data_IF_177317553816
#
_entry.id   IF_177317553816
#
_cell.length_a   1.000
_cell.length_b   1.000
_cell.length_c   1.000
_cell.angle_alpha   90.00
_cell.angle_beta   90.00
_cell.angle_gamma   90.00
#
_symmetry.space_group_name_H-M   'P 1'
#
loop_
_entity.id
_entity.type
_entity.pdbx_description
1 polymer ?
#
# COMPACT_ATOMS: atom_id res chain seq x y z
N UNK A 1 -53.85 -27.48 -26.19
CA UNK A 1 -52.45 -26.76 -25.81
C UNK A 1 -52.17 -26.31 -25.00
N UNK A 2 -51.58 -26.74 -23.73
CA UNK A 2 -51.34 -25.90 -22.49
C UNK A 2 -49.85 -25.75 -22.77
N UNK A 3 -49.91 -23.72 -22.52
CA UNK A 3 -48.51 -23.11 -22.17
C UNK A 3 -48.27 -23.27 -20.71
N UNK A 4 -47.48 -23.85 -20.31
CA UNK A 4 -47.01 -23.61 -18.60
C UNK A 4 -45.78 -22.06 -18.57
N UNK A 5 -46.50 -21.68 -17.87
CA UNK A 5 -45.75 -20.20 -17.58
C UNK A 5 -44.55 -20.75 -16.48
N UNK A 6 -43.28 -20.68 -16.76
CA UNK A 6 -41.81 -20.68 -16.00
C UNK A 6 -41.74 -19.30 -15.24
N UNK A 7 -42.60 -19.67 -13.96
CA UNK A 7 -42.40 -18.44 -12.79
C UNK A 7 -41.03 -18.60 -11.97
N UNK A 8 -39.97 -17.42 -12.77
CA UNK A 8 -38.72 -17.42 -12.48
C UNK A 8 -38.10 -17.17 -10.93
N UNK A 9 -38.01 -17.84 -9.95
CA UNK A 9 -37.96 -17.86 -8.56
C UNK A 9 -36.74 -16.72 -8.56
N UNK A 10 -36.80 -15.76 -8.48
CA UNK A 10 -35.64 -14.21 -8.51
C UNK A 10 -35.11 -14.77 -7.00
N UNK A 11 -33.78 -15.27 -6.73
CA UNK A 11 -33.08 -15.87 -5.39
C UNK A 11 -32.64 -14.32 -5.36
N UNK A 12 -33.15 -13.62 -4.39
CA UNK A 12 -32.59 -12.65 -3.59
C UNK A 12 -31.95 -13.40 -2.76
N UNK A 13 -30.60 -13.17 -3.33
CA UNK A 13 -29.23 -13.49 -2.45
C UNK A 13 -28.96 -12.48 -1.69
N UNK A 14 -29.51 -12.74 -0.39
CA UNK A 14 -29.24 -12.08 1.18
C UNK A 14 -27.77 -11.98 1.30
N UNK A 15 -27.11 -11.26 0.89
CA UNK A 15 -25.74 -11.46 0.88
C UNK A 15 -25.47 -11.98 2.44
N UNK A 16 -24.68 -13.04 2.10
CA UNK A 16 -24.14 -13.73 3.37
C UNK A 16 -22.53 -12.99 3.25
N UNK A 17 -22.27 -12.00 4.23
CA UNK A 17 -21.04 -11.06 4.33
C UNK A 17 -19.90 -12.49 4.83
N UNK A 18 -19.18 -13.01 4.04
CA UNK A 18 -18.27 -13.66 4.45
C UNK A 18 -17.25 -13.24 5.18
N UNK A 19 -16.47 -13.44 6.31
CA UNK A 19 -14.86 -12.44 6.79
C UNK A 19 -14.41 -12.35 5.45
N UNK A 20 -13.38 -10.98 5.90
CA UNK A 20 -12.31 -10.83 4.32
C UNK A 20 -11.16 -11.96 4.19
N UNK A 21 -11.20 -12.49 3.03
CA UNK A 21 -9.99 -13.52 2.94
C UNK A 21 -8.67 -13.41 3.48
N UNK A 22 -7.84 -14.10 4.35
CA UNK A 22 -6.46 -13.65 4.94
C UNK A 22 -5.70 -13.89 4.14
N UNK A 23 -4.93 -12.55 3.87
CA UNK A 23 -3.52 -12.62 3.31
C UNK A 23 -2.08 -12.84 3.97
N UNK A 24 -2.04 -13.71 4.34
CA UNK A 24 -0.55 -14.02 4.61
C UNK A 24 0.26 -13.32 4.79
N UNK A 25 0.93 -12.61 5.51
CA UNK A 25 2.51 -11.94 5.57
C UNK A 25 3.40 -13.06 5.12
N UNK A 26 4.38 -12.41 3.93
CA UNK A 26 5.34 -13.22 3.37
C UNK A 26 6.64 -13.25 3.97
N UNK A 27 7.14 -14.09 4.94
CA UNK A 27 8.57 -13.43 4.94
C UNK A 27 9.76 -14.58 4.58
N UNK A 28 10.42 -14.16 3.33
CA UNK A 28 11.41 -14.91 2.84
C UNK A 28 11.94 -16.12 3.42
N UNK A 29 12.81 -17.03 3.25
CA UNK A 29 13.13 -17.64 3.37
C UNK A 29 14.95 -17.40 3.58
N UNK A 30 15.13 -17.53 4.93
CA UNK A 30 16.39 -16.76 5.51
C UNK A 30 16.54 -15.45 6.07
N UNK A 31 15.07 -14.86 5.91
CA UNK A 31 14.88 -13.24 6.52
C UNK A 31 14.70 -13.75 7.78
N UNK A 32 14.72 -12.64 8.89
CA UNK A 32 14.62 -12.46 10.02
C UNK A 32 13.04 -11.60 10.54
N UNK A 33 12.39 -11.98 11.12
CA UNK A 33 11.14 -11.67 11.64
C UNK A 33 11.13 -10.06 11.44
N UNK A 34 9.91 -9.44 11.15
CA UNK A 34 10.19 -8.01 11.60
C UNK A 34 10.25 -8.21 13.06
N UNK A 35 10.94 -6.98 13.04
CA UNK A 35 11.17 -6.19 15.00
C UNK A 35 10.14 -5.78 15.62
N UNK A 36 9.06 -5.13 14.69
CA UNK A 36 7.94 -4.44 14.95
C UNK A 36 6.37 -5.90 14.17
N UNK A 37 6.22 -5.93 14.76
CA UNK A 37 5.06 -6.64 14.01
C UNK A 37 3.70 -5.38 13.81
N UNK A 38 3.56 -4.78 13.20
CA UNK A 38 2.70 -3.87 12.34
C UNK A 38 0.96 -4.23 12.27
N UNK A 39 1.12 -5.58 11.66
CA UNK A 39 -0.16 -6.28 11.40
C UNK A 39 -0.38 -6.80 12.48
N UNK A 40 -0.19 -6.78 13.77
CA UNK A 40 -0.78 -7.26 14.83
C UNK A 40 -2.20 -7.06 15.26
N UNK A 41 -2.56 -5.40 15.07
CA UNK A 41 -4.07 -5.32 15.24
C UNK A 41 -4.55 -4.96 13.85
N UNK A 42 -4.18 -5.14 12.91
CA UNK A 42 -4.47 -4.39 11.49
C UNK A 42 -3.95 -5.75 10.72
N UNK A 43 -4.33 -7.25 10.93
CA UNK A 43 -4.16 -8.42 9.95
C UNK A 43 -4.48 -8.11 8.53
N UNK A 44 -3.94 -8.30 7.22
CA UNK A 44 -3.75 -8.56 6.08
C UNK A 44 -4.69 -8.92 5.71
N UNK A 45 -5.45 -8.61 4.50
CA UNK A 45 -6.58 -9.70 4.21
C UNK A 45 -6.36 -8.75 2.27
N UNK A 46 -6.93 -9.56 1.68
CA UNK A 46 -7.05 -9.19 -0.14
C UNK A 46 -7.53 -8.18 -0.10
N UNK A 47 -8.71 -8.20 0.06
CA UNK A 47 -10.06 -6.67 0.31
C UNK A 47 -9.34 -5.94 0.92
N UNK A 48 -8.20 -5.41 2.11
CA UNK A 48 -7.67 -4.30 2.50
C UNK A 48 -6.64 -4.24 1.76
N UNK A 49 -5.59 -5.05 1.41
CA UNK A 49 -4.96 -4.94 0.80
C UNK A 49 -5.38 -4.22 -0.89
N UNK A 50 -6.07 -4.69 -1.53
CA UNK A 50 -6.52 -4.03 -2.66
C UNK A 50 -7.29 -2.58 -2.25
N UNK A 51 -8.21 -2.54 -1.18
CA UNK A 51 -8.49 -1.26 -0.99
C UNK A 51 -7.01 -0.52 -1.04
N UNK A 52 -6.78 -1.11 -0.41
CA UNK A 52 -4.75 -0.10 -0.04
C UNK A 52 -4.44 0.58 -1.22
N UNK A 53 -4.43 -0.50 -2.22
CA UNK A 53 -3.54 -0.30 -3.54
C UNK A 53 -4.63 0.43 -4.64
N UNK A 54 -6.33 0.54 -4.35
CA UNK A 54 -6.74 1.67 -5.05
C UNK A 54 -6.55 3.02 -4.72
N UNK A 55 -6.51 2.94 -3.17
CA UNK A 55 -6.23 4.13 -2.62
C UNK A 55 -4.86 5.21 -2.98
N UNK A 56 -3.58 3.76 -2.75
CA UNK A 56 -2.41 4.28 -3.21
C UNK A 56 -1.96 5.17 -4.58
N UNK A 57 -3.14 4.34 -5.76
CA UNK A 57 -2.96 5.25 -6.81
C UNK A 57 -3.68 5.80 -7.42
N UNK A 58 -5.10 6.47 -6.39
CA UNK A 58 -5.97 7.32 -6.46
C UNK A 58 -5.50 8.65 -6.27
N UNK A 59 -5.33 9.13 -7.42
CA UNK A 59 -4.65 11.31 -7.64
C UNK A 59 -6.10 12.08 -6.99
N UNK A 60 -7.29 11.77 -6.86
CA UNK A 60 -8.47 12.21 -5.99
C UNK A 60 -7.85 13.04 -4.87
N UNK A 61 -7.34 11.76 -4.23
CA UNK A 61 -6.79 12.23 -2.79
C UNK A 61 -5.86 13.61 -2.70
N UNK A 62 -5.57 14.04 -3.46
CA UNK A 62 -5.02 15.60 -3.68
C UNK A 62 -5.61 16.34 -3.56
N UNK A 63 -5.20 17.96 -3.24
CA UNK A 63 -5.72 18.92 -3.05
C UNK A 63 -6.38 19.29 -4.95
N UNK A 64 -5.70 18.98 -5.99
CA UNK A 64 -5.75 19.26 -7.15
C UNK A 64 -6.54 18.07 -8.02
N UNK A 65 -6.19 17.11 -7.32
CA UNK A 65 -7.24 15.48 -7.68
C UNK A 65 -5.88 15.10 -8.80
N UNK A 66 -4.88 15.22 -8.95
CA UNK A 66 -4.19 14.95 -9.95
C UNK A 66 -2.68 14.12 -9.28
N UNK A 67 -2.10 14.75 -7.96
CA UNK A 67 -1.07 13.59 -7.50
C UNK A 67 -1.97 12.30 -6.78
N UNK A 68 -1.21 11.06 -7.23
CA UNK A 68 -1.18 10.25 -6.29
C UNK A 68 -0.18 9.37 -5.49
N UNK A 69 0.23 8.89 -4.59
CA UNK A 69 1.34 7.84 -3.88
C UNK A 69 2.35 7.30 -4.73
N UNK A 70 1.45 6.91 -5.80
CA UNK A 70 2.54 6.09 -7.02
C UNK A 70 2.76 7.68 -8.15
N UNK A 71 2.53 8.67 -7.98
CA UNK A 71 2.96 9.76 -8.73
C UNK A 71 4.45 9.72 -8.30
N UNK A 72 5.03 10.03 -6.85
CA UNK A 72 6.08 9.72 -6.24
C UNK A 72 6.87 8.41 -6.14
N UNK A 73 6.01 7.64 -5.67
CA UNK A 73 6.33 6.18 -5.73
C UNK A 73 6.12 5.00 -6.25
N UNK A 74 7.04 5.15 -7.29
CA UNK A 74 6.75 4.49 -8.99
C UNK A 74 7.27 3.30 -8.97
N UNK A 75 6.41 1.89 -9.25
CA UNK A 75 6.63 0.88 -8.93
C UNK A 75 7.73 0.21 -9.85
N UNK A 76 8.06 0.46 -10.58
CA UNK A 76 9.43 0.62 -11.83
C UNK A 76 10.67 0.80 -11.31
N UNK A 77 10.58 2.10 -10.15
CA UNK A 77 11.61 2.52 -9.39
C UNK A 77 11.56 2.19 -8.06
N UNK A 78 11.66 0.56 -7.66
CA UNK A 78 10.78 0.15 -6.44
C UNK A 78 10.37 0.96 -5.30
N UNK A 79 9.11 1.53 -5.97
CA UNK A 79 8.42 2.21 -5.23
C UNK A 79 9.24 3.93 -4.83
N UNK A 80 10.40 4.09 -5.31
CA UNK A 80 10.54 5.98 -5.26
C UNK A 80 10.50 6.50 -6.38
N UNK A 81 10.90 7.87 -6.47
CA UNK A 81 10.80 8.62 -7.33
C UNK A 81 11.97 7.76 -8.56
N UNK A 82 12.09 7.99 -9.35
CA UNK A 82 12.84 6.96 -10.26
C UNK A 82 14.05 8.47 -10.99
N UNK A 83 13.85 9.35 -11.41
CA UNK A 83 14.10 10.03 -12.40
C UNK A 83 14.14 11.34 -12.13
N UNK A 84 13.95 11.95 -10.85
CA UNK A 84 14.34 13.01 -10.14
C UNK A 84 14.92 12.99 -8.90
N UNK A 85 15.24 13.77 -8.58
CA UNK A 85 16.15 14.18 -7.22
C UNK A 85 14.65 14.09 -6.04
N UNK A 86 14.12 15.04 -6.78
CA UNK A 86 12.57 16.28 -5.77
C UNK A 86 11.49 15.33 -6.83
N UNK A 87 10.23 14.68 -5.64
CA UNK A 87 9.16 14.83 -7.04
C UNK A 87 8.43 15.44 -6.87
N UNK A 88 7.55 15.88 -7.91
CA UNK A 88 6.28 16.50 -7.99
C UNK A 88 5.29 16.43 -7.33
N UNK A 89 4.67 17.29 -6.57
CA UNK A 89 3.31 17.39 -6.04
C UNK A 89 2.41 18.35 -6.56
N UNK A 90 1.07 18.97 -5.54
CA UNK A 90 0.35 19.24 -6.38
C UNK A 90 0.41 20.74 -7.08
N UNK A 91 -0.24 21.08 -7.71
CA UNK A 91 0.68 22.55 -8.78
C UNK A 91 2.07 22.74 -9.23
N UNK A 92 2.42 21.78 -9.12
CA UNK A 92 4.00 21.17 -9.75
C UNK A 92 5.11 21.49 -8.74
N UNK A 93 4.48 21.71 -7.69
CA UNK A 93 4.86 21.92 -6.11
C UNK A 93 6.80 20.75 -6.16
N UNK A 94 7.49 20.79 -5.81
CA UNK A 94 8.45 20.31 -5.91
C UNK A 94 9.12 19.45 -3.93
N UNK A 95 8.82 18.18 -3.59
CA UNK A 95 8.99 17.94 -2.33
C UNK A 95 10.35 18.73 -2.03
N UNK A 96 10.45 18.47 -0.54
CA UNK A 96 11.93 18.99 -0.06
C UNK A 96 12.79 18.06 0.13
N UNK A 97 12.66 16.76 -0.28
CA UNK A 97 12.97 15.83 0.08
C UNK A 97 13.04 14.50 -1.25
N UNK A 98 13.92 13.52 -1.23
CA UNK A 98 13.73 12.40 -2.36
C UNK A 98 13.02 11.57 -1.67
N UNK A 99 11.68 10.88 -2.40
CA UNK A 99 10.94 9.73 -2.00
C UNK A 99 11.80 8.70 -1.86
N UNK A 100 11.78 8.12 -0.59
CA UNK A 100 12.35 6.64 -0.27
C UNK A 100 11.51 5.79 -0.51
N UNK A 101 12.25 4.91 -0.95
CA UNK A 101 11.46 3.32 -1.57
C UNK A 101 10.74 2.86 -0.23
N UNK A 102 9.57 2.27 -1.22
CA UNK A 102 8.65 1.24 -0.13
C UNK A 102 8.79 0.16 0.09
N UNK A 103 9.53 -0.67 -0.97
CA UNK A 103 9.63 -2.04 -0.22
C UNK A 103 10.22 -2.57 0.67
N UNK A 104 9.70 -3.59 1.60
CA UNK A 104 10.52 -4.22 2.83
C UNK A 104 10.01 -3.27 4.06
N UNK A 105 8.93 -2.66 3.85
CA UNK A 105 8.78 -1.37 5.21
C UNK A 105 8.59 -2.31 6.39
N UNK A 106 7.83 -3.34 6.49
CA UNK A 106 7.95 -4.58 7.66
C UNK A 106 8.84 -4.02 8.38
N UNK A 107 9.83 -4.37 8.09
CA UNK A 107 11.32 -4.37 8.61
C UNK A 107 11.83 -3.06 9.63
N UNK A 108 11.78 -2.05 8.78
CA UNK A 108 11.97 -0.38 9.08
C UNK A 108 11.03 -0.38 10.93
N UNK A 109 12.29 0.30 11.50
CA UNK A 109 11.65 0.42 12.45
C UNK A 109 11.38 1.93 12.79
N UNK A 110 11.37 3.02 12.13
CA UNK A 110 11.10 4.07 11.65
C UNK A 110 10.92 4.34 10.09
N UNK A 111 10.28 5.80 9.84
CA UNK A 111 9.85 5.85 8.50
C UNK A 111 10.20 7.13 8.49
N UNK A 112 10.48 8.07 6.95
CA UNK A 112 10.71 9.15 6.29
C UNK A 112 12.04 9.16 6.90
N UNK A 113 13.35 10.24 5.95
CA UNK A 113 14.54 10.31 6.36
C UNK A 113 14.93 10.69 7.90
N UNK A 114 14.13 11.27 8.82
CA UNK A 114 14.62 11.61 9.76
C UNK A 114 14.31 10.76 10.84
N UNK A 115 13.38 9.72 10.70
CA UNK A 115 12.86 8.80 11.23
C UNK A 115 11.36 9.07 12.26
N UNK A 116 11.42 10.07 11.97
CA UNK A 116 10.01 11.17 12.63
C UNK A 116 8.99 10.70 13.33
N UNK A 117 8.21 8.85 12.07
CA UNK A 117 7.65 8.59 12.04
C UNK A 117 7.67 6.62 12.85
N UNK A 118 7.39 6.11 13.65
CA UNK A 118 7.50 5.09 14.02
C UNK A 118 6.53 3.79 13.61
N UNK A 119 5.52 4.55 12.74
CA UNK A 119 3.85 3.49 12.99
C UNK A 119 3.58 3.23 11.19
N UNK A 120 3.59 2.22 10.84
CA UNK A 120 3.55 2.29 9.00
C UNK A 120 2.11 2.72 8.36
N UNK A 121 1.10 2.85 9.98
CA UNK A 121 -0.21 3.30 9.45
C UNK A 121 -0.58 4.32 9.72
N UNK A 122 0.27 5.38 10.35
CA UNK A 122 0.57 6.93 10.46
C UNK A 122 1.50 7.69 9.18
N UNK A 123 2.15 6.86 8.83
CA UNK A 123 3.40 7.40 7.76
C UNK A 123 2.37 8.10 6.60
N UNK A 124 1.14 7.50 6.19
CA UNK A 124 0.47 8.64 5.04
C UNK A 124 0.19 9.45 5.53
N UNK A 125 0.01 10.13 6.90
CA UNK A 125 -0.23 11.23 7.28
C UNK A 125 0.42 12.84 6.68
N UNK A 126 1.76 12.41 6.84
CA UNK A 126 2.41 13.65 6.35
C UNK A 126 2.25 13.85 4.67
N UNK A 127 2.34 12.96 3.44
CA UNK A 127 2.31 13.27 2.66
C UNK A 127 1.38 13.34 1.95
N UNK A 128 -0.16 12.86 2.48
CA UNK A 128 -1.63 13.83 2.36
C UNK A 128 -1.92 14.99 2.81
N UNK A 129 -0.96 15.56 4.12
CA UNK A 129 -1.28 16.77 4.47
C UNK A 129 0.24 17.75 4.05
N UNK A 130 1.08 17.78 3.77
CA UNK A 130 2.29 17.86 3.25
C UNK A 130 1.43 19.28 1.90
N UNK A 131 1.87 20.55 2.24
CA UNK A 131 1.40 21.45 1.38
C UNK A 131 2.53 21.23 -0.39
N UNK A 132 3.54 20.45 -0.24
CA UNK A 132 4.14 20.31 -1.52
C UNK A 132 4.02 18.98 -2.01
N UNK A 133 3.50 18.09 -1.47
CA UNK A 133 3.01 16.73 -1.80
C UNK A 133 1.77 16.65 -2.22
N UNK A 134 0.98 16.41 -1.68
CA UNK A 134 -0.65 15.83 -2.10
C UNK A 134 -1.71 17.05 -1.55
N UNK A 135 -0.79 17.79 -0.37
CA UNK A 135 -1.23 19.35 0.12
C UNK A 135 -3.00 19.29 0.69
N UNK A 136 -3.96 18.35 0.62
CA UNK A 136 -4.86 18.03 0.78
C UNK A 136 -5.29 18.06 2.70
N UNK A 137 -6.75 17.97 3.01
CA UNK A 137 -7.42 17.89 4.05
C UNK A 137 -7.51 16.24 4.42
N UNK A 138 -7.24 15.68 5.87
CA UNK A 138 -7.75 14.91 5.87
C UNK A 138 -9.72 14.44 5.58
N UNK A 139 -10.06 15.72 6.63
CA UNK A 139 -11.44 15.55 6.10
C UNK A 139 -11.84 15.68 4.72
N UNK A 140 -11.28 16.50 3.90
CA UNK A 140 -11.90 16.42 2.83
C UNK A 140 -11.41 15.20 1.74
N UNK A 141 -10.47 14.20 1.92
CA UNK A 141 -9.95 13.47 1.54
C UNK A 141 -10.94 12.40 1.75
N UNK A 142 -11.13 11.91 3.36
CA UNK A 142 -12.53 11.32 3.89
C UNK A 142 -14.26 11.60 3.22
N UNK A 143 -13.78 12.77 2.58
CA UNK A 143 -15.65 13.27 2.27
C UNK A 143 -15.43 12.92 0.47
N UNK A 144 -14.20 12.91 -0.16
CA UNK A 144 -14.03 12.64 -1.64
C UNK A 144 -14.49 11.23 -1.94
N UNK A 145 -13.74 10.27 -0.65
CA UNK A 145 -14.25 8.46 -0.81
C UNK A 145 -15.41 8.23 -0.43
N UNK A 146 -16.04 8.86 0.63
CA UNK A 146 -17.18 8.38 1.01
C UNK A 146 -18.33 8.47 0.14
N UNK A 147 -17.72 9.36 -1.08
CA UNK A 147 -19.19 9.68 -2.18
C UNK A 147 -18.84 8.49 -3.26
N UNK A 148 -18.14 8.02 -3.20
CA UNK A 148 -17.35 6.85 -4.14
C UNK A 148 -17.76 5.96 -3.84
N UNK A 149 -19.29 5.32 -4.84
CA UNK A 149 -19.80 3.83 -3.55
C UNK A 149 -18.79 2.64 -4.15
N UNK A 150 -17.78 2.91 -5.41
CA UNK A 150 -16.82 1.65 -4.81
C UNK A 150 -15.89 1.43 -4.10
N UNK A 151 -15.67 3.02 -3.20
CA UNK A 151 -14.76 2.82 -2.17
C UNK A 151 -15.88 1.96 -0.95
N UNK A 152 -17.14 2.65 -1.13
CA UNK A 152 -18.48 1.79 -0.07
C UNK A 152 -18.13 0.60 0.22
N UNK A 153 -18.02 0.05 -1.58
CA UNK A 153 -17.91 -1.27 -1.53
C UNK A 153 -16.94 -2.36 -1.05
N UNK A 154 -15.66 -1.05 -1.40
CA UNK A 154 -14.45 -2.03 -0.96
C UNK A 154 -14.50 -1.67 0.73
N UNK A 155 -14.83 -0.62 1.37
CA UNK A 155 -14.19 -1.01 2.85
C UNK A 155 -15.24 -1.44 3.46
N UNK A 156 -16.62 -2.19 2.48
CA UNK A 156 -17.43 -3.19 3.52
C UNK A 156 -16.65 -4.32 3.09
N UNK A 157 -16.49 -4.59 2.27
CA UNK A 157 -15.57 -5.56 1.85
C UNK A 157 -14.47 -6.11 3.03
N UNK A 158 -13.12 -4.80 2.40
CA UNK A 158 -12.26 -4.74 4.00
C UNK A 158 -12.53 -5.07 5.69
N UNK A 159 -13.73 -4.38 5.44
CA UNK A 159 -13.80 -4.16 7.44
C UNK A 159 -15.15 -4.59 7.98
N UNK A 160 -16.32 -5.27 7.08
CA UNK A 160 -17.32 -5.84 6.98
C UNK A 160 -18.65 -5.03 7.26
N UNK A 161 -18.29 -3.53 6.86
CA UNK A 161 -19.57 -2.57 6.99
C UNK A 161 -18.80 -1.44 6.28
N UNK A 162 -19.40 -0.68 5.86
CA UNK A 162 -19.14 0.65 4.85
C UNK A 162 -18.66 1.74 5.71
N UNK A 163 -18.28 1.63 6.53
CA UNK A 163 -18.05 3.14 7.34
C UNK A 163 -16.61 3.09 7.01
N UNK A 164 -16.47 4.57 6.71
CA UNK A 164 -15.17 5.42 5.80
C UNK A 164 -15.11 6.49 6.81
N UNK A 165 -13.68 6.18 7.42
CA UNK A 165 -12.46 6.72 8.55
C UNK A 165 -11.31 6.76 8.26
N UNK A 166 -10.61 8.05 9.12
CA UNK A 166 -9.03 8.10 8.55
C UNK A 166 -8.63 6.83 9.20
N UNK A 167 -8.89 6.18 10.28
CA UNK A 167 -8.31 4.92 10.95
C UNK A 167 -8.32 3.82 10.03
N UNK A 168 -8.97 3.10 9.46
CA UNK A 168 -9.77 2.41 8.40
C UNK A 168 -8.70 2.58 6.88
N UNK A 169 -8.67 4.04 6.62
CA UNK A 169 -7.93 4.38 5.30
C UNK A 169 -6.57 3.94 5.49
N UNK A 170 -6.57 4.62 7.03
CA UNK A 170 -4.51 4.57 6.89
C UNK A 170 -4.07 2.45 7.29
N UNK A 171 -4.91 2.32 7.48
CA UNK A 171 -5.03 0.57 7.75
C UNK A 171 -4.66 -0.04 6.30
N UNK A 172 -5.58 0.31 5.47
CA UNK A 172 -5.73 -0.04 4.18
C UNK A 172 -4.48 0.34 3.42
N UNK A 173 -3.77 1.82 3.46
CA UNK A 173 -2.67 2.12 3.06
C UNK A 173 -1.25 1.28 3.73
N UNK A 174 -1.20 0.88 4.91
CA UNK A 174 -0.55 -0.42 5.73
C UNK A 174 -0.13 -1.43 4.93
N UNK A 175 -1.66 -2.14 5.03
CA UNK A 175 -2.06 -3.11 4.28
C UNK A 175 -1.13 -3.39 3.22
N UNK A 176 -1.47 -2.37 1.99
CA UNK A 176 -0.51 -2.09 0.98
C UNK A 176 1.06 -2.19 1.10
N UNK A 177 0.81 -1.34 1.45
CA UNK A 177 2.58 -0.83 1.27
C UNK A 177 3.57 -1.84 2.51
N UNK A 178 2.84 -2.13 3.52
CA UNK A 178 3.95 -3.25 4.06
C UNK A 178 3.75 -4.47 3.90
N UNK A 179 3.18 -5.24 2.45
CA UNK A 179 2.96 -6.44 2.43
C UNK A 179 4.11 -5.84 0.65
N UNK A 180 4.48 -5.04 -0.24
CA UNK A 180 5.80 -5.47 -0.95
C UNK A 180 6.59 -5.03 -0.42
N UNK A 181 6.93 -6.44 -0.65
CA UNK A 181 8.40 -7.62 -0.38
C UNK A 181 8.96 -7.34 -1.65
N UNK A 182 10.26 -7.12 -1.62
CA UNK A 182 11.41 -7.61 -2.57
C UNK A 182 12.78 -8.54 -1.98
N UNK A 183 11.98 -9.51 -2.40
CA UNK A 183 13.07 -10.94 -1.78
C UNK A 183 14.07 -11.68 -3.26
N UNK A 184 13.66 -10.84 -4.44
CA UNK A 184 14.04 -11.85 -5.38
C UNK A 184 15.48 -11.49 -6.08
N UNK A 185 15.85 -10.37 -5.58
CA UNK A 185 17.17 -10.15 -6.43
C UNK A 185 18.69 -11.49 -6.37
N UNK A 186 19.38 -10.86 -7.27
CA UNK A 186 20.81 -12.09 -7.29
C UNK A 186 21.63 -11.81 -6.05
N UNK A 187 21.82 -11.41 -5.52
CA UNK A 187 22.07 -11.41 -3.52
C UNK A 187 21.06 -12.40 -2.89
N UNK A 188 19.89 -12.30 -3.13
CA UNK A 188 18.50 -13.07 -2.32
C UNK A 188 19.03 -14.39 -2.84
N UNK A 189 18.80 -14.61 -4.19
CA UNK A 189 19.16 -15.64 -4.88
C UNK A 189 20.60 -16.58 -4.85
N UNK A 190 21.82 -15.86 -4.46
CA UNK A 190 22.92 -16.70 -3.82
C UNK A 190 22.79 -16.56 -2.25
N UNK A 191 22.09 -16.07 -1.73
CA UNK A 191 22.19 -16.59 -0.26
C UNK A 191 21.37 -17.84 -0.08
N UNK A 192 20.31 -18.16 -1.66
CA UNK A 192 19.36 -19.38 -0.89
C UNK A 192 19.82 -20.83 -1.50
N UNK A 193 21.09 -20.13 -2.25
CA UNK A 193 22.35 -21.24 -3.27
C UNK A 193 21.56 -21.16 -4.66
N UNK A 194 20.93 -20.59 -5.42
CA UNK A 194 20.07 -20.29 -6.59
C UNK A 194 20.82 -19.84 -7.56
N UNK A 195 21.88 -18.92 -7.57
CA UNK A 195 22.78 -18.11 -7.88
C UNK A 195 24.26 -18.07 -7.78
N UNK A 196 25.45 -17.53 -8.01
CA UNK A 196 26.71 -17.55 -7.66
C UNK A 196 26.88 -15.89 -7.96
N UNK A 197 27.58 -15.06 -7.49
CA UNK A 197 28.13 -13.99 -7.79
C UNK A 197 29.54 -14.38 -8.71
N UNK A 198 29.28 -13.28 -9.94
CA UNK A 198 30.74 -13.51 -10.23
C UNK A 198 32.03 -12.54 -9.52
N UNK A 199 33.19 -12.63 -10.16
CA UNK A 199 34.12 -12.55 -9.09
C UNK A 199 34.46 -10.68 -8.44
N UNK A 200 34.00 -10.04 -9.76
CA UNK A 200 33.69 -8.57 -9.59
C UNK A 200 32.21 -8.62 -8.38
N UNK A 201 31.26 -8.98 -8.07
CA UNK A 201 30.34 -8.94 -7.36
C UNK A 201 30.77 -9.34 -5.92
N UNK A 202 31.12 -10.60 -5.84
CA UNK A 202 31.82 -11.28 -4.89
C UNK A 202 33.11 -10.37 -3.75
N UNK A 203 34.03 -9.58 -4.83
CA UNK A 203 34.94 -8.60 -3.95
C UNK A 203 33.99 -7.36 -3.78
N UNK A 204 33.13 -6.84 -4.55
CA UNK A 204 32.14 -6.07 -3.81
C UNK A 204 31.61 -6.27 -2.35
N UNK A 205 31.14 -7.41 -2.57
CA UNK A 205 30.28 -7.88 -1.14
C UNK A 205 31.02 -8.24 -0.03
N UNK A 206 32.34 -8.65 -0.53
CA UNK A 206 33.37 -8.29 0.80
C UNK A 206 33.79 -6.97 1.45
N UNK A 207 33.75 -5.82 0.59
CA UNK A 207 34.23 -5.04 0.58
C UNK A 207 32.92 -4.02 1.60
N UNK A 208 31.83 -4.55 1.11
CA UNK A 208 30.43 -4.04 1.34
C UNK A 208 30.49 -4.54 3.58
N UNK A 209 31.10 -5.78 3.62
CA UNK A 209 30.81 -6.53 4.89
C UNK A 209 31.51 -5.73 5.82
#
# INVERSE_FOLDING_TARGET
MLSAGLVGNGRQSGGQMFPPDPLPFLIPPGWPKPGINYFDKNKPTEQGFQLGRKLFYDGRLSKDGEVSCASCHQPFGSFATYDHDLSHGVSNSLSTRNAPVLVNLAWMKAFHWDGGVNHLEVQPLHPLTAPTEMGEKLDSVLWKIRKDTAYQRMFKAAFGDATINSQRMLKALAQFTGNLISYNSKYDKVQRGEAVFTEYEQRGYQLFK
#
